data_IF_560922514056
#
_entry.id   IF_560922514056
#
_cell.length_a   1.000
_cell.length_b   1.000
_cell.length_c   1.000
_cell.angle_alpha   90.00
_cell.angle_beta   90.00
_cell.angle_gamma   90.00
#
_symmetry.space_group_name_H-M   'P 1'
#
loop_
_entity.id
_entity.type
_entity.pdbx_description
1 polymer ?
#
# COMPACT_ATOMS: atom_id res chain seq x y z
N UNK A 1 4.42 -6.02 -11.94
CA UNK A 1 3.66 -4.64 -12.14
C UNK A 1 5.16 -3.28 -11.80
N UNK A 2 5.54 -3.12 -12.48
CA UNK A 2 6.48 -1.40 -11.82
C UNK A 2 5.87 -0.98 -10.97
N UNK A 3 6.90 -0.54 -9.91
CA UNK A 3 6.53 0.15 -8.51
C UNK A 3 7.61 0.72 -8.01
N UNK A 4 7.56 1.49 -6.83
CA UNK A 4 8.43 1.75 -6.09
C UNK A 4 8.46 1.71 -4.72
N UNK A 5 9.39 0.69 -4.18
CA UNK A 5 9.59 0.84 -2.70
C UNK A 5 10.21 2.03 -2.11
N UNK A 6 9.22 2.40 -0.48
CA UNK A 6 9.87 3.71 0.23
C UNK A 6 10.36 3.33 1.84
N UNK A 7 10.99 1.73 1.53
CA UNK A 7 11.09 0.98 3.08
C UNK A 7 12.63 1.43 3.11
N UNK A 8 13.57 1.99 3.00
CA UNK A 8 14.53 2.60 3.40
C UNK A 8 15.06 3.95 2.27
N UNK A 9 15.20 3.71 0.91
CA UNK A 9 15.01 4.76 0.14
C UNK A 9 14.29 4.44 -0.89
N UNK A 10 14.44 5.24 -2.17
CA UNK A 10 13.26 4.99 -3.29
C UNK A 10 13.80 4.16 -4.04
N UNK A 11 13.34 2.69 -4.15
CA UNK A 11 13.92 1.78 -4.80
C UNK A 11 13.19 1.86 -5.97
N UNK A 12 13.39 1.31 -6.93
CA UNK A 12 12.48 1.07 -8.28
C UNK A 12 12.26 -0.27 -8.63
N UNK A 13 11.69 -1.15 -8.71
CA UNK A 13 11.37 -2.32 -8.50
C UNK A 13 9.90 -2.95 -9.45
N UNK A 14 9.22 -4.42 -8.61
CA UNK A 14 8.51 -5.55 -9.50
C UNK A 14 7.98 -5.79 -8.70
N UNK A 15 6.41 -5.07 -8.29
CA UNK A 15 5.20 -6.11 -7.76
C UNK A 15 4.94 -7.13 -8.16
N UNK A 16 4.58 -8.20 -7.67
CA UNK A 16 4.18 -9.66 -7.99
C UNK A 16 3.28 -9.84 -7.03
N UNK A 17 2.45 -10.07 -7.70
CA UNK A 17 0.72 -10.53 -6.74
C UNK A 17 0.11 -12.25 -7.23
N UNK A 18 0.25 -13.29 -6.14
CA UNK A 18 -0.06 -14.29 -6.32
C UNK A 18 -0.61 -14.97 -5.36
N UNK A 19 -1.29 -16.42 -5.33
CA UNK A 19 -1.98 -17.09 -4.18
C UNK A 19 -1.29 -16.91 -2.90
N UNK A 20 0.72 -17.01 -3.14
CA UNK A 20 1.43 -16.77 -1.81
C UNK A 20 1.12 -15.57 -1.05
N UNK A 21 1.08 -14.33 -1.87
CA UNK A 21 1.17 -13.04 -1.18
C UNK A 21 1.67 -11.83 -2.09
N UNK A 22 1.80 -11.09 -1.33
CA UNK A 22 2.49 -10.06 -1.99
C UNK A 22 3.99 -9.32 -1.98
N UNK A 23 4.29 -9.59 -3.19
CA UNK A 23 6.11 -9.97 -3.39
C UNK A 23 6.53 -8.24 -4.14
N UNK A 24 7.76 -8.05 -3.78
CA UNK A 24 8.39 -6.84 -4.57
C UNK A 24 9.83 -7.37 -4.60
N UNK A 25 10.33 -7.05 -5.86
CA UNK A 25 11.66 -7.45 -5.93
C UNK A 25 11.89 -6.29 -6.27
N UNK A 26 13.51 -5.80 -5.86
CA UNK A 26 14.19 -4.57 -6.32
C UNK A 26 15.06 -4.44 -7.78
N UNK A 27 14.73 -4.01 -8.49
CA UNK A 27 15.39 -4.09 -9.92
C UNK A 27 16.89 -3.88 -10.11
N UNK A 28 17.59 -3.43 -9.43
CA UNK A 28 19.37 -3.82 -9.04
C UNK A 28 19.74 -4.79 -8.34
N UNK A 29 19.28 -5.16 -7.59
CA UNK A 29 19.69 -5.91 -6.50
C UNK A 29 18.61 -6.82 -5.90
N UNK A 30 18.50 -8.24 -6.34
CA UNK A 30 17.68 -9.35 -6.25
C UNK A 30 17.68 -10.12 -4.83
N UNK A 31 18.60 -9.11 -4.21
CA UNK A 31 18.94 -9.58 -2.37
C UNK A 31 18.05 -8.92 -1.36
N UNK A 32 17.51 -7.56 -2.28
CA UNK A 32 16.28 -6.92 -1.71
C UNK A 32 15.06 -7.02 -2.13
N UNK A 33 14.31 -7.40 -1.33
CA UNK A 33 13.23 -7.99 -1.38
C UNK A 33 11.96 -7.82 -0.39
N UNK A 34 10.58 -8.20 -0.76
CA UNK A 34 9.61 -7.96 0.29
C UNK A 34 9.08 -9.08 -0.33
N UNK A 35 8.31 -9.70 0.89
CA UNK A 35 7.56 -11.21 0.82
C UNK A 35 6.63 -11.01 2.15
N UNK A 36 5.20 -10.62 1.73
CA UNK A 36 4.27 -10.39 2.38
C UNK A 36 2.96 -11.75 2.14
N UNK A 37 3.10 -12.53 3.01
CA UNK A 37 1.85 -13.53 3.16
C UNK A 37 0.84 -13.14 3.44
N UNK A 38 -0.68 -13.26 2.59
CA UNK A 38 -1.76 -13.15 2.90
C UNK A 38 -1.92 -12.82 4.32
N UNK A 39 -2.16 -13.90 4.86
CA UNK A 39 -2.31 -13.97 6.22
C UNK A 39 -1.73 -13.17 7.18
N UNK A 40 -0.43 -12.30 6.40
CA UNK A 40 0.33 -11.61 7.62
C UNK A 40 -0.40 -9.99 7.27
N UNK A 41 -1.35 -9.97 6.08
CA UNK A 41 -1.57 -8.47 5.85
C UNK A 41 -3.00 -8.54 6.89
N UNK A 42 -2.56 -7.00 7.90
CA UNK A 42 -3.56 -6.44 8.34
C UNK A 42 -4.47 -5.60 7.50
N UNK A 43 -4.04 -4.52 7.18
CA UNK A 43 -4.97 -4.18 5.97
C UNK A 43 -4.29 -3.12 5.02
N UNK A 44 -4.87 -2.71 4.05
CA UNK A 44 -4.03 -1.78 3.30
C UNK A 44 -4.56 -0.32 2.90
N UNK A 45 -3.64 0.43 3.15
CA UNK A 45 -4.11 1.63 3.30
C UNK A 45 -3.64 2.55 1.87
N UNK A 46 -5.04 2.97 1.47
CA UNK A 46 -4.92 3.36 -0.17
C UNK A 46 -4.93 5.17 -0.08
N UNK A 47 -3.89 5.77 -0.63
CA UNK A 47 -4.38 7.08 -1.19
C UNK A 47 -4.69 7.69 -1.94
N UNK A 48 -6.01 8.36 -1.61
CA UNK A 48 -6.70 8.41 -3.23
C UNK A 48 -7.15 10.10 -3.24
N UNK A 49 -7.03 10.47 -4.59
CA UNK A 49 -7.00 12.20 -4.86
C UNK A 49 -7.52 12.01 -5.91
N UNK A 50 -8.03 13.55 -6.19
CA UNK A 50 -8.87 14.02 -7.27
C UNK A 50 -10.18 12.37 -7.67
N UNK A 51 -10.97 12.57 -6.46
CA UNK A 51 -12.10 11.31 -6.62
C UNK A 51 -11.71 9.90 -7.35
N UNK A 52 -10.40 9.75 -6.92
CA UNK A 52 -10.25 8.44 -7.32
C UNK A 52 -9.50 8.33 -8.36
N UNK A 53 -9.17 9.04 -8.99
CA UNK A 53 -8.43 9.47 -10.40
C UNK A 53 -7.26 8.95 -9.79
N UNK A 54 -6.34 9.79 -8.99
CA UNK A 54 -4.78 9.57 -8.85
C UNK A 54 -4.80 8.55 -7.18
N UNK A 55 -4.25 7.37 -7.29
CA UNK A 55 -3.56 7.05 -6.52
C UNK A 55 -2.12 6.57 -6.14
N UNK A 56 -1.89 7.71 -5.39
CA UNK A 56 0.15 7.76 -5.59
C UNK A 56 0.67 6.99 -4.71
N UNK A 57 0.09 6.38 -3.86
CA UNK A 57 0.70 5.76 -2.42
C UNK A 57 -0.21 4.40 -2.16
N UNK A 58 0.33 3.52 -1.67
CA UNK A 58 -0.54 2.15 -1.73
C UNK A 58 0.21 1.73 0.04
N UNK A 59 -0.11 1.69 1.01
CA UNK A 59 0.74 0.90 2.16
C UNK A 59 -0.14 -0.37 2.20
N UNK A 60 0.90 -1.63 2.54
CA UNK A 60 0.43 -2.57 2.94
C UNK A 60 1.07 -2.76 4.68
N UNK A 61 0.11 -2.98 5.23
CA UNK A 61 -0.08 -2.91 6.78
C UNK A 61 0.08 -3.86 7.26
N UNK A 62 1.31 -5.01 8.18
CA UNK A 62 1.71 -6.14 8.34
C UNK A 62 0.88 -6.12 9.84
N UNK A 63 0.86 -7.23 9.94
CA UNK A 63 0.26 -7.21 11.63
C UNK A 63 1.31 -7.86 12.56
N UNK A 64 2.28 -7.44 12.69
CA UNK A 64 4.04 -7.91 13.42
C UNK A 64 4.94 -6.85 12.75
N UNK A 65 4.72 -6.35 11.46
CA UNK A 65 6.24 -5.81 10.90
C UNK A 65 6.35 -4.11 10.46
N UNK A 66 5.05 -3.94 10.36
CA UNK A 66 4.64 -2.39 10.27
C UNK A 66 4.16 -2.28 8.60
N UNK A 67 4.29 -1.15 8.28
CA UNK A 67 3.85 -1.21 6.99
C UNK A 67 4.70 -0.84 5.55
N UNK A 68 4.16 -1.00 4.66
CA UNK A 68 5.32 -0.77 3.56
C UNK A 68 4.51 -0.20 2.74
N UNK A 69 5.16 1.09 2.01
CA UNK A 69 5.05 1.75 1.21
C UNK A 69 5.36 1.66 -0.44
N UNK A 70 4.18 1.62 -1.25
CA UNK A 70 4.61 1.80 -2.63
C UNK A 70 3.99 2.72 -3.22
N UNK A 71 4.39 3.51 -4.52
CA UNK A 71 4.05 3.73 -5.65
C UNK A 71 4.24 3.01 -6.67
N UNK A 72 2.72 2.22 -7.28
CA UNK A 72 2.23 1.39 -8.41
C UNK A 72 1.90 2.25 -9.92
N UNK A 73 2.61 1.36 -10.89
CA UNK A 73 2.80 2.60 -11.78
C UNK A 73 1.01 2.03 -12.39
N UNK A 74 0.38 0.97 -12.16
CA UNK A 74 -1.06 1.07 -12.58
C UNK A 74 -1.97 0.59 -11.25
N UNK A 75 -1.95 1.49 -10.36
CA UNK A 75 -2.58 0.89 -8.98
C UNK A 75 -3.98 0.75 -8.88
N UNK A 76 -4.70 1.06 -9.91
CA UNK A 76 -6.10 0.35 -9.98
C UNK A 76 -6.30 -1.17 -9.98
N UNK A 77 -5.20 -1.40 -11.05
CA UNK A 77 -5.24 -2.94 -11.49
C UNK A 77 -4.42 -3.78 -10.08
N UNK A 78 -3.45 -3.03 -10.09
CA UNK A 78 -2.97 -3.63 -8.36
C UNK A 78 -3.91 -4.04 -7.57
N UNK A 79 -4.82 -2.85 -7.21
CA UNK A 79 -5.70 -3.54 -5.97
C UNK A 79 -7.16 -3.93 -6.33
N UNK A 80 -7.32 -4.21 -7.56
CA UNK A 80 -8.53 -4.90 -8.39
C UNK A 80 -7.74 -6.50 -7.81
N UNK A 81 -6.55 -6.75 -8.26
CA UNK A 81 -5.96 -8.28 -8.28
C UNK A 81 -5.79 -8.42 -6.68
N UNK A 82 -5.01 -7.59 -5.74
CA UNK A 82 -5.35 -8.21 -4.75
C UNK A 82 -6.43 -8.30 -3.93
N UNK A 83 -7.85 -7.74 -4.48
CA UNK A 83 -9.07 -7.60 -3.62
C UNK A 83 -9.09 -9.93 -3.84
N UNK A 84 -8.96 -10.07 -4.80
CA UNK A 84 -9.06 -11.88 -5.00
C UNK A 84 -8.41 -11.99 -3.74
N UNK A 85 -7.44 -11.62 -3.00
CA UNK A 85 -6.88 -12.52 -1.69
C UNK A 85 -7.49 -11.86 -0.17
N UNK A 86 -7.86 -10.62 -0.08
CA UNK A 86 -8.19 -10.00 0.55
C UNK A 86 -9.40 -8.94 1.15
N UNK A 87 -9.88 -9.17 1.75
CA UNK A 87 -11.30 -8.99 2.06
C UNK A 87 -11.44 -7.09 1.62
N UNK A 88 -12.45 -6.79 1.39
CA UNK A 88 -12.66 -5.85 0.82
C UNK A 88 -12.78 -4.18 1.71
N UNK A 89 -13.77 -4.44 3.05
CA UNK A 89 -13.13 -4.15 4.28
C UNK A 89 -11.95 -3.22 4.26
N UNK A 90 -10.91 -4.65 4.18
CA UNK A 90 -9.38 -4.35 4.76
C UNK A 90 -8.81 -3.13 4.26
N UNK A 91 -9.53 -2.65 2.74
CA UNK A 91 -8.88 -1.69 2.30
C UNK A 91 -8.83 -0.43 2.56
N UNK A 92 -8.47 0.46 3.21
CA UNK A 92 -8.93 2.12 4.35
C UNK A 92 -8.40 2.97 3.16
N UNK A 93 -8.71 4.35 3.59
CA UNK A 93 -8.10 5.24 3.44
C UNK A 93 -7.23 6.27 4.69
N UNK A 94 -6.11 7.10 4.10
CA UNK A 94 -5.97 7.34 5.98
C UNK A 94 -6.83 8.72 5.97
N UNK A 95 -7.04 8.91 7.39
CA UNK A 95 -7.62 9.91 7.59
C UNK A 95 -7.18 11.52 7.39
N UNK A 96 -7.48 12.47 7.10
CA UNK A 96 -7.26 13.56 6.60
C UNK A 96 -6.60 14.01 7.96
N UNK A 97 -5.68 14.90 7.47
CA UNK A 97 -5.26 15.89 9.10
C UNK A 97 -5.96 16.89 9.16
N UNK A 98 -6.43 17.10 8.18
CA UNK A 98 -7.32 18.26 8.06
C UNK A 98 -8.90 18.58 9.07
N UNK A 99 -9.07 17.19 9.01
CA UNK A 99 -10.20 16.73 9.63
C UNK A 99 -10.11 16.88 11.10
N UNK A 100 -8.91 16.04 11.74
CA UNK A 100 -8.66 16.13 12.91
C UNK A 100 -8.29 17.46 13.70
N UNK A 101 -7.58 18.09 12.91
CA UNK A 101 -7.45 19.49 13.12
C UNK A 101 -8.24 20.64 13.58
N UNK A 102 -9.27 20.46 12.58
CA UNK A 102 -10.45 20.94 12.64
C UNK A 102 -11.59 20.49 13.90
N UNK A 103 -11.56 19.24 13.70
CA UNK A 103 -12.50 18.66 15.29
C UNK A 103 -11.49 19.24 16.70
N UNK A 104 -10.40 18.89 16.88
CA UNK A 104 -9.59 19.72 17.35
C UNK A 104 -9.76 21.12 17.97
N UNK A 105 -10.06 22.22 17.15
CA UNK A 105 -10.66 23.65 17.35
C UNK A 105 -12.23 23.56 17.90
N UNK A 106 -13.18 22.44 17.08
CA UNK A 106 -14.61 22.65 18.03
C UNK A 106 -14.40 22.44 18.93
N UNK A 107 -13.38 21.56 19.97
CA UNK A 107 -13.98 21.28 20.82
C UNK A 107 -13.01 21.99 21.92
N UNK A 108 -12.40 22.88 21.54
CA UNK A 108 -12.26 24.25 22.47
C UNK A 108 -13.00 24.89 22.19
#
# INVERSE_FOLDING_TARGET
MQATSFLYQNSYGSIVVGDGGFEYYDSKDRRKFIEIPWAEVNYVMVSVFLKGRWIPRIQVVTKKNGGYIFAAKEPKKLLKVMQEYIPKENFVKPRPMFKRIQNWFRHR
#
